data_IF_116869499275
#
_entry.id   IF_116869499275
#
_cell.length_a   1.000
_cell.length_b   1.000
_cell.length_c   1.000
_cell.angle_alpha   90.00
_cell.angle_beta   90.00
_cell.angle_gamma   90.00
#
_symmetry.space_group_name_H-M   'P 1'
#
loop_
_entity.id
_entity.type
_entity.pdbx_description
1 polymer ?
#
# COMPACT_ATOMS: atom_id res chain seq x y z
N UNK A 1 -28.17 -16.79 -0.77
CA UNK A 1 -26.56 -16.47 0.07
C UNK A 1 -26.55 -18.02 0.83
N UNK A 2 -25.83 -18.72 0.61
CA UNK A 2 -25.85 -19.94 1.70
C UNK A 2 -24.55 -19.59 2.78
N UNK A 3 -25.46 -19.65 3.87
CA UNK A 3 -24.80 -19.16 5.06
C UNK A 3 -23.17 -20.33 5.43
N UNK A 4 -23.26 -20.67 4.77
CA UNK A 4 -21.79 -21.73 4.87
C UNK A 4 -21.34 -21.56 3.51
N UNK A 5 -21.39 -20.86 2.94
CA UNK A 5 -20.46 -20.47 1.78
C UNK A 5 -19.73 -18.74 2.63
N UNK A 6 -20.67 -18.15 3.32
CA UNK A 6 -20.34 -16.84 4.01
C UNK A 6 -19.16 -16.80 4.89
N UNK A 7 -19.21 -18.19 5.90
CA UNK A 7 -18.66 -18.88 6.86
C UNK A 7 -17.39 -18.87 6.31
N UNK A 8 -16.83 -19.47 5.09
CA UNK A 8 -15.89 -20.00 4.58
C UNK A 8 -15.35 -19.26 4.19
N UNK A 9 -15.96 -17.90 2.88
CA UNK A 9 -15.43 -17.14 2.81
C UNK A 9 -14.71 -16.24 4.20
N UNK A 10 -15.23 -16.15 4.99
CA UNK A 10 -14.95 -15.03 5.86
C UNK A 10 -14.22 -15.56 6.34
N UNK A 11 -14.06 -17.12 7.15
CA UNK A 11 -12.04 -17.22 7.42
C UNK A 11 -11.04 -17.18 6.68
N UNK A 12 -11.62 -17.32 5.08
CA UNK A 12 -10.33 -17.32 4.29
C UNK A 12 -10.45 -15.70 4.38
N UNK A 13 -10.79 -14.86 4.24
CA UNK A 13 -10.88 -14.00 4.16
C UNK A 13 -10.34 -13.43 5.49
N UNK A 14 -10.12 -13.39 6.69
CA UNK A 14 -9.95 -13.54 7.98
C UNK A 14 -8.41 -13.72 7.66
N UNK A 15 -7.88 -15.02 7.45
CA UNK A 15 -6.13 -15.07 6.63
C UNK A 15 -5.93 -14.39 5.89
N UNK A 16 -6.56 -13.85 4.95
CA UNK A 16 -5.93 -13.20 4.08
C UNK A 16 -5.57 -11.72 4.39
N UNK A 17 -6.74 -11.28 4.85
CA UNK A 17 -6.29 -10.08 5.90
C UNK A 17 -5.05 -9.78 6.94
N UNK A 18 -5.50 -10.52 7.37
CA UNK A 18 -4.49 -10.64 9.12
C UNK A 18 -2.86 -10.12 7.74
N UNK A 19 -2.81 -11.49 7.01
CA UNK A 19 -1.34 -11.14 6.34
C UNK A 19 -1.02 -10.06 5.11
N UNK A 20 -2.54 -9.61 4.77
CA UNK A 20 -2.28 -8.39 4.03
C UNK A 20 -1.98 -6.95 4.82
N UNK A 21 -2.40 -6.96 6.33
CA UNK A 21 -2.02 -5.97 7.52
C UNK A 21 -1.30 -6.09 7.54
N UNK A 22 -0.48 -7.17 7.84
CA UNK A 22 1.29 -7.14 8.20
C UNK A 22 1.99 -6.68 6.73
N UNK A 23 2.02 -7.27 5.57
CA UNK A 23 2.53 -6.54 4.77
C UNK A 23 2.45 -5.06 4.17
N UNK A 24 1.22 -4.96 4.01
CA UNK A 24 0.56 -3.41 3.73
C UNK A 24 1.53 -2.35 4.88
N UNK A 25 1.40 -2.99 6.62
CA UNK A 25 2.14 -1.83 7.33
C UNK A 25 3.29 -1.73 7.34
N UNK A 26 4.09 -3.22 6.85
CA UNK A 26 5.31 -2.86 6.87
C UNK A 26 5.79 -2.10 6.10
N UNK A 27 5.31 -2.28 4.68
CA UNK A 27 5.45 -0.96 3.57
C UNK A 27 5.63 -0.12 4.17
N UNK A 28 4.17 0.26 4.44
CA UNK A 28 3.81 1.41 4.74
C UNK A 28 5.03 1.86 6.26
N UNK A 29 5.42 1.54 6.82
CA UNK A 29 6.46 1.79 7.51
C UNK A 29 7.64 2.05 7.22
N UNK A 30 8.28 1.19 6.33
CA UNK A 30 9.25 1.20 5.61
C UNK A 30 9.15 2.40 4.52
N UNK A 31 8.21 2.94 4.01
CA UNK A 31 8.06 4.16 3.11
C UNK A 31 8.08 5.55 4.01
N UNK A 32 7.52 5.29 5.50
CA UNK A 32 7.67 6.57 6.00
C UNK A 32 8.73 7.19 6.28
N UNK A 33 9.55 6.13 6.77
CA UNK A 33 10.82 5.70 7.49
C UNK A 33 12.18 6.34 6.67
N UNK A 34 11.80 5.72 5.03
CA UNK A 34 12.97 6.26 4.31
C UNK A 34 12.18 8.02 3.24
N UNK A 35 10.83 8.43 4.01
CA UNK A 35 10.78 9.72 3.90
C UNK A 35 10.38 9.68 2.50
N UNK A 36 9.39 9.05 2.02
CA UNK A 36 8.80 8.87 0.42
C UNK A 36 7.41 10.24 0.63
N UNK A 37 7.06 9.66 2.00
CA UNK A 37 5.53 10.96 2.30
C UNK A 37 5.71 10.60 3.95
N UNK A 38 4.56 11.33 4.37
CA UNK A 38 4.62 11.49 5.42
C UNK A 38 3.34 11.40 6.10
N UNK A 39 2.98 11.26 7.57
CA UNK A 39 1.72 10.81 7.69
C UNK A 39 0.62 12.12 7.89
N UNK A 40 1.48 13.51 8.13
CA UNK A 40 0.48 14.43 7.44
C UNK A 40 0.69 14.96 6.40
N UNK A 41 1.19 14.73 4.98
CA UNK A 41 0.81 14.40 3.77
C UNK A 41 -0.70 13.68 3.43
N UNK A 42 0.07 12.38 4.00
CA UNK A 42 -1.22 11.20 3.75
C UNK A 42 -2.80 11.76 4.37
N UNK A 43 -2.50 12.33 5.67
CA UNK A 43 -4.02 12.48 6.07
C UNK A 43 -4.34 13.63 5.27
N UNK A 44 -3.64 14.66 4.71
CA UNK A 44 -3.92 15.77 3.89
C UNK A 44 -4.92 15.43 2.30
N UNK A 45 -4.14 14.82 2.16
CA UNK A 45 -3.96 14.09 0.15
C UNK A 45 -5.34 12.91 0.59
N UNK A 46 -5.32 12.10 2.03
CA UNK A 46 -6.09 11.35 1.26
C UNK A 46 -7.26 10.49 2.65
N UNK A 47 -7.13 11.46 4.07
CA UNK A 47 -7.90 11.05 4.70
C UNK A 47 -7.88 11.06 5.76
N UNK A 48 -6.87 9.80 5.96
CA UNK A 48 -6.97 8.79 7.30
C UNK A 48 -6.37 9.97 8.17
N UNK A 49 -6.99 9.27 9.50
CA UNK A 49 -6.39 10.24 11.05
C UNK A 49 -5.01 9.59 11.19
N UNK A 50 -3.92 10.34 11.89
CA UNK A 50 -2.96 9.79 12.55
C UNK A 50 -3.18 8.29 13.34
N UNK A 51 -4.04 8.09 13.76
CA UNK A 51 -4.37 6.84 14.36
C UNK A 51 -4.47 5.87 13.85
N UNK A 52 -5.49 6.21 12.49
CA UNK A 52 -5.62 5.33 11.56
C UNK A 52 -3.85 4.82 10.87
N UNK A 53 -3.26 5.18 10.27
CA UNK A 53 -2.00 5.70 10.21
C UNK A 53 -1.09 5.07 11.14
N UNK A 54 -0.89 5.06 12.47
CA UNK A 54 -0.40 4.35 13.30
C UNK A 54 -1.07 2.98 13.48
N UNK A 55 -2.11 3.11 13.88
CA UNK A 55 -2.71 1.87 13.43
C UNK A 55 -2.17 0.39 12.76
N UNK A 56 -2.05 1.15 11.42
CA UNK A 56 -1.36 -0.01 10.19
C UNK A 56 -0.10 -0.38 10.60
N UNK A 57 0.65 0.73 10.94
CA UNK A 57 2.19 0.63 10.67
C UNK A 57 2.10 -0.19 12.35
N UNK A 58 1.37 -0.57 12.92
CA UNK A 58 1.70 -1.44 14.10
C UNK A 58 1.17 -2.88 13.71
N UNK A 59 0.70 -2.98 12.79
CA UNK A 59 0.05 -4.22 12.10
C UNK A 59 -1.28 -4.43 12.94
N UNK A 60 -2.13 -3.88 13.49
CA UNK A 60 -3.37 -3.63 14.10
C UNK A 60 -4.31 -4.83 13.53
N UNK A 61 -4.98 -5.94 14.10
CA UNK A 61 -5.84 -7.23 13.26
C UNK A 61 -7.35 -5.71 13.04
N UNK A 62 -7.67 -5.00 13.77
CA UNK A 62 -8.61 -4.28 14.09
C UNK A 62 -8.84 -3.34 13.20
N UNK A 63 -7.96 -3.38 11.66
CA UNK A 63 -7.95 -2.34 10.80
C UNK A 63 -8.99 -3.04 9.33
N UNK A 64 -9.47 -2.18 9.40
CA UNK A 64 -10.66 -2.28 8.39
C UNK A 64 -10.34 -2.87 6.86
N UNK A 65 -10.85 -3.28 6.48
CA UNK A 65 -10.61 -3.79 4.65
C UNK A 65 -11.35 -2.04 4.02
N UNK A 66 -11.63 -1.44 3.88
CA UNK A 66 -11.77 -0.53 3.50
C UNK A 66 -10.80 0.56 3.78
N UNK A 67 -9.76 0.58 5.04
CA UNK A 67 -8.59 1.17 5.16
C UNK A 67 -7.60 0.78 4.93
N UNK A 68 -7.47 -0.83 4.64
CA UNK A 68 -6.41 -1.61 3.72
C UNK A 68 -6.64 -1.15 2.54
N UNK A 69 -7.29 -1.02 1.58
CA UNK A 69 -7.61 -0.77 0.51
C UNK A 69 -6.98 0.72 0.14
N UNK A 70 -7.67 1.90 0.96
CA UNK A 70 -7.36 2.71 0.69
C UNK A 70 -5.56 3.17 0.61
N UNK A 71 -4.73 1.86 1.67
CA UNK A 71 -3.23 2.44 1.89
C UNK A 71 -2.76 1.41 0.38
N UNK A 72 -3.18 0.22 0.37
CA UNK A 72 -2.77 0.12 -1.21
C UNK A 72 -2.42 0.77 -2.27
N UNK A 73 -3.80 1.44 -2.32
CA UNK A 73 -3.51 2.72 -3.11
C UNK A 73 -2.64 3.51 -2.77
N UNK A 74 -2.58 4.37 -1.40
CA UNK A 74 -1.66 5.44 -1.08
C UNK A 74 0.27 4.88 -1.21
N UNK A 75 0.77 3.88 -0.85
CA UNK A 75 1.58 3.35 -0.95
C UNK A 75 2.02 3.18 -2.85
N UNK A 76 0.81 2.82 -3.32
CA UNK A 76 1.32 2.57 -4.50
C UNK A 76 1.29 3.82 -5.48
N UNK A 77 0.64 4.99 -4.96
CA UNK A 77 0.74 6.37 -5.69
C UNK A 77 1.87 7.24 -5.50
N UNK A 78 2.10 7.09 -3.85
CA UNK A 78 3.39 7.62 -3.71
C UNK A 78 5.02 6.85 -3.98
N UNK A 79 4.81 5.21 -3.89
CA UNK A 79 5.75 4.78 -4.47
C UNK A 79 6.65 4.96 -5.96
N UNK A 80 5.34 4.92 -7.10
CA UNK A 80 5.66 5.58 -8.09
C UNK A 80 5.70 6.69 -8.44
N UNK A 81 5.45 7.40 -7.97
CA UNK A 81 5.89 8.68 -7.96
C UNK A 81 7.16 9.51 -7.22
N UNK A 82 8.24 8.33 -6.39
CA UNK A 82 9.03 8.59 -5.58
C UNK A 82 10.12 7.77 -6.78
N UNK A 83 9.77 6.99 -7.52
CA UNK A 83 10.71 6.06 -8.59
C UNK A 83 10.96 7.30 -9.82
N UNK A 84 9.95 7.75 -10.59
CA UNK A 84 9.72 9.18 -11.46
C UNK A 84 10.31 10.60 -11.49
N UNK A 85 10.75 10.53 -9.42
CA UNK A 85 11.06 11.66 -9.56
C UNK A 85 12.54 11.21 -9.15
N UNK A 86 12.95 10.46 -8.72
CA UNK A 86 14.69 9.76 -8.65
C UNK A 86 15.30 9.80 -10.25
N UNK A 87 14.28 8.59 -11.00
CA UNK A 87 15.09 9.06 -12.25
C UNK A 87 14.81 10.10 -13.05
N UNK A 88 14.11 10.87 -12.90
CA UNK A 88 13.96 12.35 -13.55
C UNK A 88 14.72 13.54 -13.11
N UNK A 89 14.62 13.61 -11.60
CA UNK A 89 15.47 14.74 -11.04
C UNK A 89 16.99 14.28 -9.91
N UNK A 90 17.24 13.26 -10.17
CA UNK A 90 18.80 12.85 -9.23
C UNK A 90 19.50 12.92 -10.40
N UNK A 91 20.37 13.78 -9.75
CA UNK A 91 21.99 13.88 -11.24
C UNK A 91 22.65 12.83 -10.45
N UNK A 92 22.86 12.79 -9.16
CA UNK A 92 24.30 11.81 -8.65
C UNK A 92 23.83 10.38 -9.19
N UNK A 93 24.62 9.86 -9.93
CA UNK A 93 24.24 8.09 -10.80
C UNK A 93 24.65 7.39 -9.56
N UNK A 94 25.27 7.63 -8.77
CA UNK A 94 25.35 6.90 -7.59
C UNK A 94 24.18 6.69 -6.53
N UNK A 95 23.98 7.98 -6.14
CA UNK A 95 22.84 8.24 -5.03
C UNK A 95 21.38 7.63 -6.10
N UNK A 96 21.29 8.24 -7.06
CA UNK A 96 20.36 7.60 -7.99
C UNK A 96 20.33 6.20 -8.19
N UNK A 97 20.77 5.27 -8.48
CA UNK A 97 21.54 4.09 -8.33
C UNK A 97 21.02 3.29 -6.88
N UNK A 98 21.39 4.23 -6.11
CA UNK A 98 21.07 3.27 -4.44
C UNK A 98 19.87 3.57 -4.20
N UNK A 99 19.47 4.72 -4.55
CA UNK A 99 17.68 4.87 -4.41
C UNK A 99 16.97 3.86 -4.99
N UNK A 100 16.96 3.88 -6.28
CA UNK A 100 15.97 2.76 -7.01
C UNK A 100 16.36 1.99 -6.79
N UNK A 101 17.52 0.63 -6.46
CA UNK A 101 17.59 -0.23 -5.68
C UNK A 101 16.57 -0.58 -4.66
N UNK A 102 16.64 0.66 -3.24
CA UNK A 102 15.72 0.20 -2.59
C UNK A 102 14.21 0.26 -3.01
N UNK A 103 14.14 1.35 -3.78
CA UNK A 103 12.46 1.42 -4.72
C UNK A 103 11.87 0.50 -5.49
N UNK A 104 12.94 -0.11 -6.21
CA UNK A 104 12.47 -1.57 -6.90
C UNK A 104 12.03 -2.53 -5.57
N UNK A 105 13.09 -2.83 -4.49
CA UNK A 105 12.59 -3.58 -3.41
C UNK A 105 11.58 -3.81 -3.21
N UNK A 106 10.90 -2.22 -2.77
CA UNK A 106 9.93 -2.01 -2.10
C UNK A 106 8.71 -2.29 -3.36
N UNK A 107 8.83 -1.98 -4.65
CA UNK A 107 8.09 -2.06 -5.57
C UNK A 107 7.77 -3.91 -5.87
N UNK A 108 8.69 -4.59 -5.88
CA UNK A 108 8.00 -5.81 -6.02
C UNK A 108 7.57 -6.60 -4.86
N UNK A 109 7.59 -6.02 -3.69
CA UNK A 109 7.09 -6.48 -2.41
C UNK A 109 5.84 -5.97 -2.36
N UNK A 110 5.02 -4.35 -3.03
CA UNK A 110 4.01 -3.94 -3.41
C UNK A 110 2.98 -4.90 -4.63
N UNK A 111 3.98 -5.04 -5.60
CA UNK A 111 3.15 -6.10 -6.50
C UNK A 111 2.65 -7.12 -6.22
N UNK A 112 3.70 -7.99 -4.79
CA UNK A 112 3.10 -8.89 -4.33
C UNK A 112 1.90 -8.95 -3.65
N UNK A 113 1.46 -7.48 -2.85
CA UNK A 113 0.84 -7.44 -2.11
C UNK A 113 -0.65 -7.36 -3.22
N UNK A 114 -0.32 -6.61 -4.26
CA UNK A 114 -1.30 -6.41 -5.22
C UNK A 114 -1.90 -7.87 -5.86
N UNK A 115 -1.12 -8.37 -5.87
CA UNK A 115 -1.44 -9.67 -6.53
C UNK A 115 -2.52 -10.31 -5.48
N UNK A 116 -2.19 -10.73 -4.17
CA UNK A 116 -2.63 -10.92 -3.05
C UNK A 116 -4.08 -10.32 -2.72
N UNK A 117 -4.43 -9.10 -3.28
CA UNK A 117 -5.32 -8.29 -2.38
C UNK A 117 -6.06 -7.73 -4.04
N UNK A 118 -5.63 -8.63 -5.02
CA UNK A 118 -6.88 -8.44 -6.34
C UNK A 118 -7.63 -7.89 -6.52
N UNK A 119 -8.77 -8.24 -5.59
CA UNK A 119 -10.10 -8.49 -5.77
C UNK A 119 -10.59 -6.96 -4.74
N UNK A 120 -9.48 -6.55 -3.56
CA UNK A 120 -9.65 -5.23 -3.19
C UNK A 120 -8.92 -3.89 -3.84
N UNK A 121 -8.43 -4.62 -4.83
CA UNK A 121 -7.55 -3.40 -5.73
C UNK A 121 -8.44 -3.01 -6.77
N UNK A 122 -9.36 -3.83 -7.56
CA UNK A 122 -10.30 -3.89 -8.04
C UNK A 122 -11.48 -2.84 -8.32
N UNK A 123 -11.71 -2.90 -6.34
CA UNK A 123 -12.40 -2.36 -5.99
C UNK A 123 -12.31 -0.76 -5.57
N UNK A 124 -11.56 -0.10 -6.01
CA UNK A 124 -10.55 0.93 -6.08
C UNK A 124 -10.64 1.35 -7.33
N UNK A 125 -10.59 0.55 -8.47
CA UNK A 125 -10.45 0.77 -9.57
C UNK A 125 -12.16 1.26 -10.28
N UNK A 126 -13.00 -0.01 -9.27
CA UNK A 126 -14.40 0.33 -9.94
C UNK A 126 -15.06 1.89 -9.15
N UNK A 127 -14.76 2.44 -7.84
CA UNK A 127 -14.86 3.33 -7.20
C UNK A 127 -14.26 4.80 -8.08
N UNK A 128 -13.86 4.28 -8.96
CA UNK A 128 -13.43 5.98 -9.86
C UNK A 128 -11.66 6.23 -9.38
N UNK A 129 -10.95 5.53 -8.50
CA UNK A 129 -10.35 5.76 -8.20
C UNK A 129 -8.86 5.14 -9.13
N UNK A 130 -7.83 6.32 -9.64
CA UNK A 130 -7.16 5.67 -10.37
C UNK A 130 -5.64 4.97 -9.83
N UNK A 131 -5.25 4.08 -10.77
CA UNK A 131 -4.39 3.50 -9.90
C UNK A 131 -3.02 4.50 -10.44
N UNK A 132 -1.71 3.99 -9.74
CA UNK A 132 -0.41 4.56 -10.22
C UNK A 132 -0.12 3.75 -11.80
N UNK A 133 0.11 4.79 -12.74
CA UNK A 133 0.61 4.13 -14.01
C UNK A 133 0.87 3.06 -14.13
N UNK A 134 1.98 2.31 -13.94
CA UNK A 134 2.85 1.30 -13.58
C UNK A 134 2.15 0.09 -13.05
N UNK A 135 1.42 0.25 -12.69
CA UNK A 135 0.15 -0.79 -12.06
C UNK A 135 -0.95 -1.30 -12.84
N UNK A 136 -1.24 0.07 -13.85
CA UNK A 136 -2.47 0.15 -15.34
C UNK A 136 -1.39 -1.41 -16.11
#
# INVERSE_FOLDING_TARGET
MGKGRSYMNSYADGYMRGKVVKEVGALLDNMLVEEITTPKIIKLEFGPSYDTIRDLRQQKSSISFETIRLFCYVIGYYLYQEIEAVENYKKDVRERGARLTMLNEMKEKYKKIYGMQAAVVLNLIHQGKDLPALMK
#
